data_IF_171012218816
#
_entry.id   IF_171012218816
#
_cell.length_a   1.000
_cell.length_b   1.000
_cell.length_c   1.000
_cell.angle_alpha   90.00
_cell.angle_beta   90.00
_cell.angle_gamma   90.00
#
_symmetry.space_group_name_H-M   'P 1'
#
loop_
_entity.id
_entity.type
_entity.pdbx_description
1 polymer ?
#
# COMPACT_ATOMS: atom_id res chain seq x y z
N UNK A 1 -6.83 8.10 -15.27
CA UNK A 1 -6.94 7.74 -13.97
C UNK A 1 -7.51 8.45 -12.98
N UNK A 2 -8.43 8.85 -12.39
CA UNK A 2 -8.40 9.44 -11.29
C UNK A 2 -9.30 8.75 -10.22
N UNK A 3 -8.31 8.26 -9.40
CA UNK A 3 -8.91 7.45 -8.21
C UNK A 3 -7.97 8.34 -6.79
N UNK A 4 -8.91 8.83 -6.16
CA UNK A 4 -8.23 9.24 -4.40
C UNK A 4 -7.80 7.98 -4.38
N UNK A 5 -6.63 7.90 -4.05
CA UNK A 5 -5.93 6.54 -3.26
C UNK A 5 -6.59 6.39 -1.76
N UNK A 6 -6.88 5.36 -0.98
CA UNK A 6 -7.24 4.99 0.11
C UNK A 6 -6.55 5.92 1.21
N UNK A 7 -6.55 5.85 2.33
CA UNK A 7 -6.12 6.62 3.21
C UNK A 7 -4.91 5.86 3.45
N UNK A 8 -3.77 6.68 4.08
CA UNK A 8 -2.37 6.41 3.66
C UNK A 8 -2.09 4.90 4.89
N UNK A 9 -3.06 5.28 6.03
CA UNK A 9 -3.16 4.13 7.30
C UNK A 9 -3.53 2.87 6.79
N UNK A 10 -4.63 2.75 5.65
CA UNK A 10 -5.09 1.98 5.33
C UNK A 10 -4.25 1.08 4.67
N UNK A 11 -3.05 1.89 3.67
CA UNK A 11 -2.06 1.11 3.05
C UNK A 11 -1.16 0.34 3.71
N UNK A 12 -0.38 0.90 5.06
CA UNK A 12 0.31 0.42 5.93
C UNK A 12 -0.20 -1.07 6.58
N UNK A 13 -1.55 -1.17 7.23
CA UNK A 13 -1.83 -2.72 7.64
C UNK A 13 -2.48 -3.11 6.63
N UNK A 14 -3.05 -3.01 5.70
CA UNK A 14 -2.70 -4.26 4.40
C UNK A 14 -1.56 -5.02 4.23
N UNK A 15 -0.27 -3.77 4.16
CA UNK A 15 0.85 -4.54 3.97
C UNK A 15 1.89 -4.85 5.21
N UNK A 16 1.12 -4.45 6.59
CA UNK A 16 1.38 -5.20 8.02
C UNK A 16 0.58 -6.51 7.87
N UNK A 17 -0.62 -6.58 7.36
CA UNK A 17 -1.55 -8.00 7.19
C UNK A 17 -0.34 -9.18 6.11
N UNK A 18 -0.21 -8.72 5.55
CA UNK A 18 0.87 -9.36 4.53
C UNK A 18 2.13 -10.04 5.20
N UNK A 19 2.48 -9.24 6.60
CA UNK A 19 3.58 -9.74 7.17
C UNK A 19 4.92 -9.26 7.05
N UNK A 20 4.66 -7.80 6.07
CA UNK A 20 6.14 -6.54 5.64
C UNK A 20 5.81 -6.00 6.62
N UNK A 21 6.91 -5.15 6.98
CA UNK A 21 7.06 -4.08 7.69
C UNK A 21 6.67 -3.00 6.87
N UNK A 22 6.14 -1.86 7.58
CA UNK A 22 5.59 -0.57 6.90
C UNK A 22 5.51 0.30 7.26
N UNK A 23 5.89 1.31 7.45
CA UNK A 23 6.15 2.53 8.26
C UNK A 23 5.98 4.33 6.57
N UNK A 24 5.24 5.47 7.74
CA UNK A 24 5.81 6.75 7.04
C UNK A 24 7.00 6.85 7.12
N UNK A 25 7.46 7.96 6.28
CA UNK A 25 8.66 8.46 5.91
C UNK A 25 8.25 10.07 6.21
N UNK A 26 8.56 10.83 6.03
CA UNK A 26 9.05 12.32 6.42
C UNK A 26 9.25 12.78 5.40
N UNK A 27 10.30 12.53 4.31
CA UNK A 27 10.52 12.68 2.64
C UNK A 27 9.13 13.07 2.24
N UNK A 28 8.23 12.80 2.47
CA UNK A 28 7.09 13.06 1.62
C UNK A 28 5.90 12.75 2.21
N UNK A 29 5.00 13.45 2.21
CA UNK A 29 3.65 13.21 3.47
C UNK A 29 2.96 12.01 2.98
N UNK A 30 2.87 11.50 1.96
CA UNK A 30 2.39 10.33 1.03
C UNK A 30 3.45 9.18 1.51
N UNK A 31 4.99 9.18 1.53
CA UNK A 31 5.84 8.58 1.40
C UNK A 31 5.45 7.36 2.36
N UNK A 32 5.79 5.99 1.79
CA UNK A 32 5.83 5.19 2.71
C UNK A 32 6.88 4.40 2.51
N UNK A 33 7.24 3.56 3.73
CA UNK A 33 9.07 2.40 3.79
C UNK A 33 8.24 1.47 4.19
N UNK A 34 8.80 0.83 2.72
CA UNK A 34 8.36 -0.76 3.20
C UNK A 34 9.81 -1.83 2.03
N UNK A 35 9.86 -3.25 2.70
CA UNK A 35 10.84 -4.17 2.09
C UNK A 35 9.69 -5.13 1.26
N UNK A 36 8.00 -4.74 1.16
CA UNK A 36 7.21 -5.24 0.63
C UNK A 36 7.42 -5.80 -0.92
N UNK A 37 7.46 -6.71 -1.83
CA UNK A 37 7.13 -6.75 -3.47
C UNK A 37 6.70 -5.69 -3.73
N UNK A 38 6.44 -5.15 -5.43
CA UNK A 38 5.64 -4.20 -5.48
C UNK A 38 4.27 -4.88 -5.90
N UNK A 39 3.92 -6.13 -5.98
CA UNK A 39 3.06 -6.90 -6.23
C UNK A 39 2.34 -6.52 -4.96
N UNK A 40 2.76 -6.60 -3.68
CA UNK A 40 1.88 -6.56 -2.47
C UNK A 40 1.56 -5.09 -1.87
N UNK A 41 2.46 -4.18 -2.87
CA UNK A 41 2.21 -2.62 -2.80
C UNK A 41 0.87 -2.03 -3.50
N UNK A 42 1.22 -2.71 -4.68
CA UNK A 42 0.11 -2.63 -5.83
C UNK A 42 -1.36 -2.93 -5.40
N UNK A 43 -1.00 -4.46 -4.62
CA UNK A 43 -2.73 -4.98 -4.23
C UNK A 43 -2.89 -3.63 -3.09
N UNK A 44 -2.52 -3.36 -1.94
CA UNK A 44 -2.76 -2.86 -1.28
C UNK A 44 -3.16 -1.03 -1.44
N UNK A 45 -2.58 -0.34 -2.85
CA UNK A 45 -3.39 0.96 -3.21
C UNK A 45 -4.37 0.28 -3.86
N UNK A 46 -4.59 -0.82 -4.32
CA UNK A 46 -5.59 -1.13 -5.44
C UNK A 46 -6.17 -2.51 -5.03
N UNK A 47 -7.01 -2.22 -4.62
CA UNK A 47 -7.47 -3.78 -4.07
C UNK A 47 -8.72 -4.39 -4.96
N UNK A 48 -9.00 -3.82 -5.71
CA UNK A 48 -9.81 -4.09 -6.72
C UNK A 48 -9.33 -4.98 -8.24
N UNK A 49 -7.30 -4.87 -8.36
CA UNK A 49 -6.74 -5.18 -9.40
C UNK A 49 -6.53 -6.57 -8.96
N UNK A 50 -6.98 -7.19 -7.87
CA UNK A 50 -6.82 -8.88 -7.40
C UNK A 50 -7.80 -9.60 -7.65
N UNK A 51 -9.10 -9.08 -7.75
CA UNK A 51 -10.29 -9.89 -8.20
C UNK A 51 -10.48 -9.94 -10.06
N UNK A 52 -9.51 -10.40 -10.77
CA UNK A 52 -9.75 -10.98 -12.31
C UNK A 52 -8.99 -11.97 -12.17
N UNK A 53 -10.03 -13.57 -11.64
CA UNK A 53 -9.19 -14.73 -11.79
C UNK A 53 -10.38 -15.29 -12.09
#
# INVERSE_FOLDING_TARGET
LKISPPDINIVLDRIRAEGYAASRTHFCGYGIKTEAPLAIIKAAIHPDITKNG
#
